data_IF_692409910361
#
_entry.id   IF_692409910361
#
_cell.length_a   1.000
_cell.length_b   1.000
_cell.length_c   1.000
_cell.angle_alpha   90.00
_cell.angle_beta   90.00
_cell.angle_gamma   90.00
#
_symmetry.space_group_name_H-M   'P 1'
#
loop_
_entity.id
_entity.type
_entity.pdbx_description
1 polymer ?
#
# COMPACT_ATOMS: atom_id res chain seq x y z
N UNK A 1 -5.17 -32.15 2.55
CA UNK A 1 -5.33 -31.22 2.70
C UNK A 1 -4.65 -30.16 2.35
N UNK A 2 -4.81 -29.57 0.75
CA UNK A 2 -4.26 -28.49 0.40
C UNK A 2 -3.73 -27.39 1.25
N UNK A 3 -3.00 -27.16 1.90
CA UNK A 3 -2.11 -26.12 2.18
C UNK A 3 -2.34 -25.21 0.88
N UNK A 4 -3.22 -23.97 0.69
CA UNK A 4 -3.17 -23.53 -0.28
C UNK A 4 -1.96 -22.16 0.38
N UNK A 5 -0.78 -22.34 0.26
CA UNK A 5 0.13 -21.62 0.81
C UNK A 5 -0.03 -20.50 0.04
N UNK A 6 -1.22 -19.43 0.03
CA UNK A 6 -0.97 -18.19 -1.13
C UNK A 6 0.53 -17.78 -0.33
N UNK A 7 1.21 -17.28 -1.61
CA UNK A 7 2.86 -16.76 -1.30
C UNK A 7 2.82 -15.27 -1.24
N UNK A 8 2.77 -14.97 0.42
CA UNK A 8 2.62 -13.43 0.24
C UNK A 8 3.72 -12.72 -0.32
N UNK A 9 3.58 -11.92 -1.15
CA UNK A 9 4.53 -11.10 -1.63
C UNK A 9 4.69 -9.80 -0.25
N UNK A 10 5.66 -8.93 -0.48
CA UNK A 10 5.88 -7.49 -0.05
C UNK A 10 5.48 -6.60 -1.30
N UNK A 11 4.35 -5.41 -0.61
CA UNK A 11 3.66 -5.22 -1.31
C UNK A 11 4.46 -3.21 -0.51
N UNK A 12 4.57 -1.78 -1.73
CA UNK A 12 4.59 -0.88 -0.90
C UNK A 12 3.48 -0.36 -1.16
N UNK A 13 2.54 0.53 0.04
CA UNK A 13 1.67 1.22 -0.96
C UNK A 13 2.23 2.80 -0.24
N UNK A 14 1.68 3.23 -1.00
CA UNK A 14 1.54 4.96 -0.71
C UNK A 14 0.12 5.71 -0.15
N UNK A 15 0.28 5.82 0.98
CA UNK A 15 -0.76 6.45 1.90
C UNK A 15 -1.08 7.94 1.63
N UNK A 16 -2.40 8.66 1.21
CA UNK A 16 -2.92 9.65 1.12
C UNK A 16 -3.27 10.30 2.83
N UNK A 17 -2.39 11.15 3.42
CA UNK A 17 -2.67 11.67 4.31
C UNK A 17 -4.08 12.31 4.55
N UNK A 18 -5.06 12.20 5.09
CA UNK A 18 -6.31 12.89 5.57
C UNK A 18 -6.10 14.55 4.82
N UNK A 19 -4.90 15.04 5.59
CA UNK A 19 -4.45 16.79 5.21
C UNK A 19 -3.92 16.77 3.93
N UNK A 20 -3.90 16.02 3.24
CA UNK A 20 -3.55 16.68 1.64
C UNK A 20 -4.20 16.85 0.96
N UNK A 21 -4.35 18.13 1.29
CA UNK A 21 -5.43 19.40 0.75
C UNK A 21 -5.70 19.70 -1.03
N UNK A 22 -4.88 19.35 -1.65
CA UNK A 22 -5.02 19.47 -3.11
C UNK A 22 -4.05 18.88 -4.40
N UNK A 23 -2.77 18.39 -3.40
CA UNK A 23 -2.21 17.73 -4.49
C UNK A 23 -1.25 16.48 -4.52
N UNK A 24 -2.24 15.58 -4.27
CA UNK A 24 -2.05 13.89 -4.01
C UNK A 24 -0.59 13.74 -4.75
N UNK A 25 -1.28 13.55 -6.10
CA UNK A 25 0.02 13.17 -7.53
C UNK A 25 0.98 13.66 -7.33
N UNK A 26 1.08 14.81 -7.01
CA UNK A 26 2.60 15.76 -6.94
C UNK A 26 3.14 15.34 -5.72
N UNK A 27 2.82 15.35 -4.68
CA UNK A 27 3.14 14.48 -3.27
C UNK A 27 3.59 13.45 -3.91
N UNK A 28 2.62 12.54 -4.21
CA UNK A 28 3.36 11.54 -4.73
C UNK A 28 4.83 10.89 -5.53
N UNK A 29 4.65 11.79 -6.59
CA UNK A 29 5.94 12.00 -7.74
C UNK A 29 7.07 12.74 -6.48
N UNK A 30 7.06 13.63 -6.01
CA UNK A 30 7.69 14.58 -5.12
C UNK A 30 8.50 13.39 -3.69
N UNK A 31 7.98 12.06 -3.64
CA UNK A 31 7.85 10.85 -2.55
C UNK A 31 7.80 11.75 -1.20
N UNK A 32 7.14 12.46 -1.35
CA UNK A 32 6.31 13.19 0.12
C UNK A 32 5.47 12.93 0.80
N UNK A 33 5.00 11.43 0.03
CA UNK A 33 4.02 11.00 0.99
C UNK A 33 4.37 9.49 1.87
N UNK A 34 3.78 9.01 3.02
CA UNK A 34 4.07 8.12 3.63
C UNK A 34 3.91 6.69 3.06
N UNK A 35 4.64 5.99 2.80
CA UNK A 35 4.36 4.50 2.27
C UNK A 35 4.78 3.49 3.50
N UNK A 36 4.12 2.59 3.02
CA UNK A 36 4.26 1.31 4.50
C UNK A 36 4.25 -0.03 3.77
N UNK A 37 5.12 -0.71 4.35
CA UNK A 37 5.28 -2.16 3.90
C UNK A 37 4.15 -3.35 4.25
N UNK A 38 3.39 -3.35 3.58
CA UNK A 38 2.27 -5.03 3.66
C UNK A 38 2.83 -6.15 3.20
N UNK A 39 2.70 -7.12 3.95
CA UNK A 39 3.23 -8.43 3.48
C UNK A 39 1.23 -8.88 2.93
N UNK A 40 0.85 -9.40 1.75
CA UNK A 40 -0.32 -9.48 1.06
C UNK A 40 0.02 -10.53 -0.43
N UNK A 41 -1.01 -11.46 -0.26
CA UNK A 41 -1.13 -12.69 -1.47
C UNK A 41 -1.49 -11.39 -3.19
N UNK A 42 -2.07 -10.38 -2.69
CA UNK A 42 -2.38 -9.33 -4.05
C UNK A 42 -2.31 -8.22 -3.70
N UNK A 43 -2.59 -7.36 -4.66
CA UNK A 43 -2.41 -5.58 -5.04
C UNK A 43 -3.97 -5.60 -4.18
N UNK A 44 -4.73 -5.82 -3.82
CA UNK A 44 -6.15 -6.17 -3.76
C UNK A 44 -6.16 -5.97 -2.33
N UNK A 45 -5.36 -6.55 -1.50
CA UNK A 45 -5.47 -7.36 -0.16
C UNK A 45 -4.42 -6.53 0.32
N UNK A 46 -2.95 -6.06 -0.32
CA UNK A 46 -2.28 -5.12 0.06
C UNK A 46 -3.02 -3.40 0.34
N UNK A 47 -4.01 -3.05 -0.59
CA UNK A 47 -4.55 -1.83 0.27
C UNK A 47 -5.50 -2.02 0.86
N UNK A 48 -6.19 -2.75 1.38
CA UNK A 48 -6.94 -3.63 2.20
C UNK A 48 -6.02 -3.04 3.31
N UNK A 49 -4.79 -4.03 3.31
CA UNK A 49 -4.28 -4.18 4.85
C UNK A 49 -3.33 -2.92 4.95
N UNK A 50 -2.91 -2.14 3.66
CA UNK A 50 -2.30 -0.97 3.87
C UNK A 50 -3.52 0.23 4.47
N UNK A 51 -4.62 0.35 4.22
CA UNK A 51 -5.27 1.07 4.87
C UNK A 51 -6.19 0.76 6.31
N UNK A 52 -5.79 -0.71 6.52
CA UNK A 52 -6.43 -1.29 7.84
C UNK A 52 -5.41 -0.87 8.41
N UNK A 53 -4.43 -1.04 8.46
CA UNK A 53 -2.57 -0.91 9.25
C UNK A 53 -2.91 0.82 9.56
N UNK A 54 -2.49 1.62 8.70
CA UNK A 54 -2.88 3.39 8.73
C UNK A 54 -3.62 4.28 9.42
N UNK A 55 -4.84 3.71 8.81
CA UNK A 55 -5.76 4.16 9.01
C UNK A 55 -6.16 5.43 8.12
N UNK A 56 -5.11 5.47 6.85
CA UNK A 56 -5.00 6.17 5.71
C UNK A 56 -5.92 5.74 4.64
N UNK A 57 -5.96 6.58 3.28
CA UNK A 57 -6.32 6.12 1.90
C UNK A 57 -4.94 5.64 1.31
N UNK A 58 -5.37 4.77 0.66
CA UNK A 58 -4.17 4.22 -0.24
C UNK A 58 -4.18 4.80 -1.80
N UNK A 59 -3.02 5.56 -2.52
CA UNK A 59 -3.35 6.28 -3.56
C UNK A 59 -2.80 5.05 -4.23
N UNK A 60 -1.91 4.24 -4.42
CA UNK A 60 -0.92 3.23 -5.17
C UNK A 60 -0.43 2.16 -4.24
N UNK A 61 -0.53 0.71 -4.73
CA UNK A 61 0.30 -0.23 -4.02
C UNK A 61 1.50 -1.06 -5.20
N UNK A 62 2.54 -1.02 -4.84
CA UNK A 62 3.33 -1.52 -5.97
C UNK A 62 4.13 -3.15 -4.94
N UNK A 63 4.03 -3.77 -6.13
CA UNK A 63 4.51 -5.21 -5.54
C UNK A 63 6.16 -4.97 -5.24
N UNK A 64 6.92 -5.06 -4.23
CA UNK A 64 8.09 -5.30 -3.95
C UNK A 64 8.86 -6.72 -4.33
N UNK A 65 9.27 -7.32 -5.27
CA UNK A 65 9.69 -8.41 -5.01
C UNK A 65 11.08 -8.22 -5.25
N UNK A 66 11.63 -8.38 -4.32
CA UNK A 66 13.24 -8.77 -3.92
C UNK A 66 13.69 -10.22 -3.73
#
# INVERSE_FOLDING_TARGET
MDQNITALHSYRAILIPADASSNVEALADAGLLPTIRVKASNATQAEVNAHVASGQGVLRVERVEG
#
